data_IF_463660876437
#
_entry.id   IF_463660876437
#
_cell.length_a   1.000
_cell.length_b   1.000
_cell.length_c   1.000
_cell.angle_alpha   90.00
_cell.angle_beta   90.00
_cell.angle_gamma   90.00
#
_symmetry.space_group_name_H-M   'P 1'
#
loop_
_entity.id
_entity.type
_entity.pdbx_description
1 polymer ?
#
# COMPACT_ATOMS: atom_id res chain seq x y z
N UNK A 1 -1.02 1.37 37.47
CA UNK A 1 -1.45 2.67 36.42
C UNK A 1 -1.20 1.91 35.53
N UNK A 2 -2.65 0.98 34.42
CA UNK A 2 -2.35 0.34 33.44
C UNK A 2 -3.39 1.04 32.59
N UNK A 3 -3.26 2.46 31.80
CA UNK A 3 -3.73 2.58 30.99
C UNK A 3 -4.05 2.06 29.63
N UNK A 4 -4.82 0.62 29.49
CA UNK A 4 -5.64 0.25 28.51
C UNK A 4 -5.92 0.95 27.13
N UNK A 5 -5.45 1.56 26.42
CA UNK A 5 -5.50 2.25 25.11
C UNK A 5 -6.93 1.29 24.70
N UNK A 6 -7.97 2.22 24.42
CA UNK A 6 -9.40 1.38 24.24
C UNK A 6 -8.98 1.59 22.95
N UNK A 7 -9.26 0.33 22.21
CA UNK A 7 -9.58 0.25 20.85
C UNK A 7 -10.94 0.66 20.66
N UNK A 8 -10.88 2.02 19.90
CA UNK A 8 -11.70 2.78 19.42
C UNK A 8 -12.39 1.88 18.02
N UNK A 9 -13.77 1.14 18.39
CA UNK A 9 -14.66 1.54 18.03
C UNK A 9 -14.56 1.40 16.15
N UNK A 10 -15.39 0.34 15.55
CA UNK A 10 -15.02 0.32 13.92
C UNK A 10 -16.32 1.36 13.69
N UNK A 11 -15.06 2.29 12.72
CA UNK A 11 -15.44 3.33 12.15
C UNK A 11 -14.43 4.08 10.92
N UNK A 12 -14.53 4.47 9.75
CA UNK A 12 -13.69 4.93 9.09
C UNK A 12 -13.16 6.69 9.27
N UNK A 13 -12.14 6.46 9.15
CA UNK A 13 -11.20 7.37 10.06
C UNK A 13 -10.91 8.20 8.22
N UNK A 14 -11.07 9.95 8.50
CA UNK A 14 -11.03 10.48 7.23
C UNK A 14 -9.55 10.78 7.34
N UNK A 15 -8.61 11.17 6.27
CA UNK A 15 -7.45 11.09 6.35
C UNK A 15 -7.20 12.26 5.34
N UNK A 16 -6.74 13.36 6.03
CA UNK A 16 -6.30 14.95 5.16
C UNK A 16 -4.87 14.90 4.85
N UNK A 17 -4.49 14.70 3.20
CA UNK A 17 -2.81 14.71 3.08
C UNK A 17 -2.39 15.69 2.10
N UNK A 18 -1.60 16.52 2.03
CA UNK A 18 -0.81 17.65 1.18
C UNK A 18 0.00 16.44 0.18
N UNK A 19 -0.42 16.48 -0.93
CA UNK A 19 0.67 15.32 -1.87
C UNK A 19 1.08 16.67 -3.22
N UNK A 20 2.11 16.37 -3.81
CA UNK A 20 2.77 16.86 -5.25
C UNK A 20 1.34 17.12 -5.94
N UNK A 21 1.45 18.18 -7.16
CA UNK A 21 0.82 17.33 -8.53
C UNK A 21 0.87 16.14 -9.16
N UNK A 22 2.35 15.64 -9.23
CA UNK A 22 3.03 14.32 -9.57
C UNK A 22 2.34 13.14 -9.29
N UNK A 23 2.50 13.43 -7.62
CA UNK A 23 1.90 12.20 -7.26
C UNK A 23 0.18 12.15 -6.98
N UNK A 24 -0.85 13.17 -7.11
CA UNK A 24 -2.14 13.49 -7.23
C UNK A 24 -2.01 12.75 -8.97
N UNK A 25 -1.60 13.09 -10.03
CA UNK A 25 -1.53 12.62 -11.46
C UNK A 25 -1.65 10.87 -11.54
N UNK A 26 -1.01 10.39 -10.85
CA UNK A 26 -0.20 9.10 -10.12
C UNK A 26 -1.39 8.69 -9.70
N UNK A 27 -2.17 8.98 -8.78
CA UNK A 27 -3.25 8.59 -8.09
C UNK A 27 -4.85 8.67 -8.86
N UNK A 28 -4.60 9.40 -9.64
CA UNK A 28 -5.69 9.69 -10.65
C UNK A 28 -5.60 8.77 -12.05
N UNK A 29 -4.10 8.19 -12.83
CA UNK A 29 -3.90 7.57 -13.51
C UNK A 29 -4.42 5.91 -12.99
N UNK A 30 -3.94 5.44 -11.98
CA UNK A 30 -4.24 4.12 -10.94
C UNK A 30 -5.48 3.96 -11.17
N UNK A 31 -6.16 5.28 -10.24
CA UNK A 31 -7.64 4.99 -10.07
C UNK A 31 -8.70 4.80 -11.21
N UNK A 32 -8.22 5.69 -12.17
CA UNK A 32 -9.27 5.53 -13.69
C UNK A 32 -8.59 3.96 -13.94
N UNK A 33 -7.42 3.64 -14.02
CA UNK A 33 -6.98 2.35 -14.84
C UNK A 33 -8.31 1.08 -13.64
N UNK A 34 -7.96 1.11 -12.90
CA UNK A 34 -8.70 0.44 -11.71
C UNK A 34 -10.20 0.71 -11.47
N UNK A 35 -11.02 0.79 -12.49
CA UNK A 35 -12.16 1.88 -12.60
C UNK A 35 -12.51 2.08 -11.31
N UNK A 36 -11.87 2.54 -10.13
CA UNK A 36 -12.10 3.14 -8.45
C UNK A 36 -11.63 4.35 -8.20
N UNK A 37 -11.15 4.62 -6.76
CA UNK A 37 -11.04 5.69 -6.32
C UNK A 37 -9.62 6.38 -6.17
N UNK A 38 -9.05 7.78 -5.69
CA UNK A 38 -7.96 7.44 -4.87
C UNK A 38 -7.72 7.21 -3.58
N UNK A 39 -8.77 6.73 -2.98
CA UNK A 39 -8.73 6.46 -1.65
C UNK A 39 -8.55 4.46 -1.84
N UNK A 40 -9.16 3.91 -2.98
CA UNK A 40 -9.01 2.62 -3.23
C UNK A 40 -7.61 2.44 -3.58
N UNK A 41 -6.53 3.00 -4.20
CA UNK A 41 -5.59 3.03 -4.68
C UNK A 41 -4.36 3.46 -3.62
N UNK A 42 -4.36 4.28 -2.66
CA UNK A 42 -3.85 4.39 -1.42
C UNK A 42 -4.31 3.33 -0.90
N UNK A 43 -5.33 2.49 -0.19
CA UNK A 43 -5.56 1.43 0.06
C UNK A 43 -4.82 0.62 0.06
N UNK A 44 -4.50 0.43 -1.02
CA UNK A 44 -3.83 -1.23 -2.06
C UNK A 44 -2.57 -0.75 -1.55
N UNK A 45 -1.75 0.69 -2.09
CA UNK A 45 -0.67 1.12 -1.52
C UNK A 45 -0.06 0.75 -0.08
N UNK A 46 -0.82 1.28 0.66
CA UNK A 46 -0.62 0.55 2.51
C UNK A 46 -0.74 -0.62 2.26
N UNK A 47 -1.68 -1.58 1.89
CA UNK A 47 -1.57 -3.01 2.14
C UNK A 47 -0.16 -3.64 1.69
N UNK A 48 0.04 -3.39 0.24
CA UNK A 48 1.43 -3.63 -0.25
C UNK A 48 2.66 -3.31 0.54
N UNK A 49 2.79 -2.36 0.80
CA UNK A 49 4.01 -1.98 1.63
C UNK A 49 3.54 -2.55 3.00
N UNK A 50 2.98 -3.00 3.77
CA UNK A 50 2.68 -3.98 4.51
C UNK A 50 3.32 -5.14 4.37
N UNK A 51 2.64 -6.06 3.56
CA UNK A 51 3.14 -7.09 2.96
C UNK A 51 4.56 -7.06 2.29
N UNK A 52 5.63 -6.24 1.61
CA UNK A 52 6.52 -6.06 1.46
C UNK A 52 7.27 -5.91 2.80
N UNK A 53 6.90 -5.14 3.93
CA UNK A 53 8.01 -4.53 4.66
C UNK A 53 7.45 -6.18 5.68
N UNK A 54 6.40 -6.74 5.76
CA UNK A 54 6.54 -7.90 7.10
C UNK A 54 7.31 -8.94 5.89
N UNK A 55 7.21 -9.24 4.53
CA UNK A 55 7.71 -10.22 3.99
C UNK A 55 9.61 -10.24 4.38
N UNK A 56 9.93 -8.44 4.22
CA UNK A 56 11.75 -8.55 4.68
C UNK A 56 11.74 -8.74 6.02
N UNK A 57 11.55 -8.26 6.90
CA UNK A 57 11.39 -8.73 8.64
C UNK A 57 11.71 -10.42 8.50
N UNK A 58 11.23 -11.12 7.61
CA UNK A 58 10.97 -12.27 7.78
C UNK A 58 11.96 -13.10 7.14
N UNK A 59 13.01 -12.24 6.56
CA UNK A 59 14.22 -12.09 5.65
C UNK A 59 13.70 -12.94 3.96
N UNK A 60 12.67 -12.79 3.77
CA UNK A 60 11.88 -12.69 2.67
C UNK A 60 12.25 -11.91 1.60
N UNK A 61 12.17 -12.20 0.19
CA UNK A 61 12.14 -11.09 -1.01
C UNK A 61 10.87 -11.09 -1.61
N UNK A 62 10.59 -9.66 -2.25
CA UNK A 62 9.66 -9.46 -2.83
C UNK A 62 10.36 -9.38 -4.67
N UNK A 63 9.42 -10.14 -5.53
CA UNK A 63 9.84 -9.50 -6.73
C UNK A 63 8.22 -9.86 -7.68
N UNK A 64 8.71 -9.15 -8.83
CA UNK A 64 7.57 -9.56 -10.17
C UNK A 64 7.81 -10.60 -10.42
N UNK A 65 6.56 -11.48 -10.93
CA UNK A 65 7.05 -12.81 -11.41
C UNK A 65 6.04 -12.35 -13.02
N UNK A 66 6.76 -13.10 -14.09
CA UNK A 66 5.73 -13.10 -15.38
C UNK A 66 4.63 -14.36 -15.61
N UNK A 67 3.96 -14.49 -16.53
CA UNK A 67 2.95 -15.46 -16.26
C UNK A 67 2.55 -16.55 -16.42
N UNK A 68 4.54 -17.25 -16.45
CA UNK A 68 4.73 -18.78 -16.54
C UNK A 68 5.61 -18.54 -14.71
N UNK A 69 5.27 -17.55 -13.92
CA UNK A 69 6.09 -17.55 -13.03
C UNK A 69 7.13 -17.66 -12.59
N UNK A 70 8.19 -17.06 -13.61
CA UNK A 70 9.12 -17.06 -13.49
C UNK A 70 9.85 -15.72 -12.75
N UNK A 71 10.66 -15.57 -12.21
CA UNK A 71 10.77 -14.22 -11.29
C UNK A 71 11.46 -13.14 -12.51
N UNK A 72 11.14 -12.19 -12.67
CA UNK A 72 11.30 -11.02 -13.54
C UNK A 72 12.71 -10.51 -13.17
N UNK A 73 11.92 -10.12 -11.95
CA UNK A 73 12.69 -8.75 -11.43
C UNK A 73 12.60 -9.20 -9.97
N UNK A 74 13.28 -8.76 -9.08
CA UNK A 74 13.50 -8.41 -7.15
C UNK A 74 13.34 -7.22 -6.96
N UNK A 75 12.48 -6.83 -6.04
CA UNK A 75 12.30 -5.06 -5.63
C UNK A 75 13.33 -5.25 -4.70
N UNK A 76 14.19 -4.09 -4.65
CA UNK A 76 14.89 -3.92 -3.24
C UNK A 76 14.82 -2.34 -3.18
N UNK A 77 14.78 -2.30 -1.95
CA UNK A 77 14.77 -1.18 -1.02
C UNK A 77 13.64 -0.56 -0.70
N UNK A 78 12.85 -1.84 -0.69
CA UNK A 78 11.15 -1.54 -0.16
C UNK A 78 11.40 -1.69 1.13
#
# INVERSE_FOLDING_TARGET
MTAQLAHSQRGKVRLSLDVSPELNDVLEELAARSNGTKSDVLRKAITLMKVATDARDKGLKVGIVDENQHLVTEIVGI
#
